data_IF_235870477439
#
_entry.id   IF_235870477439
#
_cell.length_a   1.000
_cell.length_b   1.000
_cell.length_c   1.000
_cell.angle_alpha   90.00
_cell.angle_beta   90.00
_cell.angle_gamma   90.00
#
_symmetry.space_group_name_H-M   'P 1'
#
loop_
_entity.id
_entity.type
_entity.pdbx_description
1 polymer ?
#
# COMPACT_ATOMS: atom_id res chain seq x y z
N UNK A 1 -43.32 -46.89 -40.62
CA UNK A 1 -41.65 -46.43 -41.78
C UNK A 1 -42.01 -44.61 -41.73
N UNK A 2 -40.91 -44.19 -41.24
CA UNK A 2 -40.01 -42.77 -41.32
C UNK A 2 -40.77 -41.95 -41.45
N UNK A 3 -40.61 -40.30 -40.80
CA UNK A 3 -39.18 -39.97 -40.97
C UNK A 3 -39.52 -38.73 -39.61
N UNK A 4 -39.05 -38.47 -38.89
CA UNK A 4 -38.53 -37.76 -37.20
C UNK A 4 -38.59 -36.03 -37.93
N UNK A 5 -38.78 -34.92 -37.63
CA UNK A 5 -38.42 -33.98 -37.67
C UNK A 5 -38.28 -33.67 -35.69
N UNK A 6 -37.52 -32.64 -36.39
CA UNK A 6 -36.64 -31.86 -34.37
C UNK A 6 -37.79 -30.95 -34.17
N UNK A 7 -38.10 -30.49 -33.30
CA UNK A 7 -37.51 -29.35 -32.50
C UNK A 7 -38.33 -28.96 -31.28
N UNK A 8 -37.52 -28.56 -30.29
CA UNK A 8 -37.63 -27.74 -29.41
C UNK A 8 -38.81 -27.80 -27.78
N UNK A 9 -38.34 -28.67 -26.80
CA UNK A 9 -38.99 -28.27 -25.59
C UNK A 9 -38.37 -27.34 -24.77
N UNK A 10 -39.09 -26.29 -24.21
CA UNK A 10 -38.59 -25.91 -23.17
C UNK A 10 -39.94 -24.64 -22.48
N UNK A 11 -40.77 -25.27 -21.89
CA UNK A 11 -41.04 -24.19 -20.71
C UNK A 11 -40.40 -23.96 -19.43
N UNK A 12 -40.86 -22.12 -19.79
CA UNK A 12 -41.25 -21.18 -18.48
C UNK A 12 -40.88 -21.98 -16.94
N UNK A 13 -39.73 -21.27 -16.65
CA UNK A 13 -40.44 -20.24 -15.09
C UNK A 13 -39.37 -19.70 -14.07
N UNK A 14 -39.70 -18.93 -13.76
CA UNK A 14 -38.80 -17.79 -12.49
C UNK A 14 -37.76 -16.76 -12.86
N UNK A 15 -38.18 -15.41 -13.10
CA UNK A 15 -37.03 -14.68 -12.83
C UNK A 15 -37.98 -14.10 -11.69
N UNK A 16 -37.96 -14.42 -10.81
CA UNK A 16 -38.21 -13.95 -9.16
C UNK A 16 -36.87 -13.58 -8.19
N UNK A 17 -36.91 -13.03 -7.39
CA UNK A 17 -35.93 -12.56 -6.31
C UNK A 17 -34.77 -12.22 -6.94
N UNK A 18 -34.12 -10.56 -6.97
CA UNK A 18 -33.58 -9.94 -5.51
C UNK A 18 -33.88 -8.39 -5.89
N UNK A 19 -35.04 -8.36 -5.46
CA UNK A 19 -35.23 -7.27 -4.77
C UNK A 19 -34.74 -6.86 -3.94
N UNK A 20 -33.20 -6.06 -3.35
CA UNK A 20 -32.64 -5.33 -2.38
C UNK A 20 -34.44 -4.44 -1.20
N UNK A 21 -34.54 -5.38 -0.87
CA UNK A 21 -35.77 -4.59 0.40
C UNK A 21 -34.40 -3.22 0.64
N UNK A 22 -34.70 -2.00 0.62
CA UNK A 22 -34.39 -1.51 1.39
C UNK A 22 -35.26 -1.17 2.88
N UNK A 23 -34.42 -1.90 3.89
CA UNK A 23 -34.72 -1.82 5.20
C UNK A 23 -34.45 -0.42 5.48
N UNK A 24 -35.68 0.19 5.86
CA UNK A 24 -35.76 1.99 6.41
C UNK A 24 -34.25 2.14 7.43
N UNK A 25 -33.76 2.92 7.97
CA UNK A 25 -32.71 3.39 8.87
C UNK A 25 -32.85 2.34 10.43
N UNK A 26 -32.18 1.50 10.66
CA UNK A 26 -32.10 0.73 11.57
C UNK A 26 -32.06 1.39 13.03
N UNK A 27 -32.50 1.51 13.85
CA UNK A 27 -31.43 2.05 15.36
C UNK A 27 -31.03 0.67 16.16
N UNK A 28 -30.19 0.54 16.30
CA UNK A 28 -29.53 -0.30 17.00
C UNK A 28 -29.24 0.48 18.49
N UNK A 29 -29.93 -0.53 19.45
CA UNK A 29 -30.04 -0.13 21.14
C UNK A 29 -28.27 -0.47 21.52
N UNK A 30 -27.70 -0.18 21.58
CA UNK A 30 -26.27 -0.26 22.32
C UNK A 30 -26.60 -0.29 23.64
N UNK A 31 -26.54 1.03 24.74
CA UNK A 31 -27.41 0.90 26.05
C UNK A 31 -28.36 0.98 25.75
N UNK A 32 -29.32 0.46 26.51
CA UNK A 32 -30.47 0.62 26.68
C UNK A 32 -30.96 1.61 27.05
N UNK A 33 -30.20 2.27 28.40
CA UNK A 33 -30.27 3.61 29.08
C UNK A 33 -29.22 4.41 28.50
N UNK A 34 -29.08 4.45 27.56
CA UNK A 34 -28.38 5.42 26.76
C UNK A 34 -28.87 6.51 26.52
N UNK A 35 -27.88 7.71 26.62
CA UNK A 35 -28.26 8.99 26.64
C UNK A 35 -27.84 10.00 25.43
N UNK A 36 -27.60 9.23 23.95
CA UNK A 36 -27.37 9.62 23.30
C UNK A 36 -27.56 9.22 22.04
N UNK A 37 -28.32 9.29 20.96
CA UNK A 37 -28.31 9.25 19.72
C UNK A 37 -27.34 9.44 18.66
N UNK A 38 -25.89 8.72 18.13
CA UNK A 38 -25.37 8.45 17.16
C UNK A 38 -26.31 8.24 15.67
N UNK A 39 -26.71 9.33 15.46
CA UNK A 39 -27.60 9.54 13.52
C UNK A 39 -26.14 9.09 12.40
N UNK A 40 -26.70 8.43 11.73
CA UNK A 40 -26.09 8.03 10.31
C UNK A 40 -27.34 8.05 9.26
N UNK A 41 -26.61 8.00 7.81
CA UNK A 41 -27.14 7.76 6.54
C UNK A 41 -28.37 6.54 6.90
N UNK A 42 -27.82 5.21 7.44
CA UNK A 42 -27.78 3.81 7.02
C UNK A 42 -28.92 3.50 8.44
N UNK A 43 -28.27 4.04 9.56
CA UNK A 43 -29.17 4.08 10.70
C UNK A 43 -28.65 4.67 12.30
N UNK A 44 -29.01 4.26 12.90
CA UNK A 44 -28.79 5.06 14.64
C UNK A 44 -28.55 4.04 15.45
N UNK A 45 -27.66 4.69 16.36
CA UNK A 45 -27.07 3.82 17.41
C UNK A 45 -27.42 4.68 18.90
N UNK A 46 -28.30 4.05 19.76
CA UNK A 46 -28.37 4.58 21.14
C UNK A 46 -26.82 4.14 22.36
N UNK A 47 -26.20 5.24 22.14
CA UNK A 47 -25.50 4.80 23.55
C UNK A 47 -25.29 5.39 24.44
N UNK A 48 -24.54 5.34 25.46
CA UNK A 48 -23.76 6.26 26.79
C UNK A 48 -22.74 7.50 25.86
N UNK A 49 -23.08 8.38 25.80
CA UNK A 49 -22.44 9.27 25.94
C UNK A 49 -21.16 9.44 26.75
N UNK A 50 -21.31 8.98 28.11
CA UNK A 50 -20.31 8.60 29.15
C UNK A 50 -19.44 7.73 28.83
N UNK A 51 -19.78 6.57 28.23
CA UNK A 51 -18.65 6.03 27.69
C UNK A 51 -17.62 6.20 26.25
N UNK A 52 -18.30 6.94 25.48
CA UNK A 52 -17.53 7.27 24.72
C UNK A 52 -16.50 8.31 24.81
N UNK A 53 -16.94 8.98 25.85
CA UNK A 53 -16.34 10.03 26.68
C UNK A 53 -15.45 9.71 27.17
N UNK A 54 -15.28 8.57 28.06
CA UNK A 54 -14.31 7.76 28.73
C UNK A 54 -13.10 7.11 27.76
N UNK A 55 -13.48 6.57 26.64
CA UNK A 55 -12.88 5.79 25.97
C UNK A 55 -12.04 7.21 24.23
N UNK A 56 -12.29 8.25 24.66
CA UNK A 56 -11.76 9.12 23.85
C UNK A 56 -11.27 10.72 23.76
N UNK A 57 -11.07 11.32 24.15
CA UNK A 57 -10.48 12.33 24.01
C UNK A 57 -11.41 13.60 22.93
N UNK A 58 -11.38 12.49 21.47
CA UNK A 58 -12.04 13.29 21.02
C UNK A 58 -13.29 13.26 21.08
N UNK A 59 -14.26 12.51 21.41
CA UNK A 59 -15.51 11.74 21.41
C UNK A 59 -15.61 13.44 23.03
N UNK A 60 -14.95 12.71 24.48
CA UNK A 60 -14.84 13.85 25.44
C UNK A 60 -14.85 15.53 24.68
N UNK A 61 -14.04 15.97 24.06
CA UNK A 61 -14.37 17.53 23.46
C UNK A 61 -15.27 17.55 22.58
N UNK A 62 -15.85 16.68 22.16
CA UNK A 62 -17.14 16.95 21.04
C UNK A 62 -18.59 16.76 21.76
N UNK A 63 -18.63 16.06 23.05
CA UNK A 63 -19.91 15.88 23.52
C UNK A 63 -19.53 16.53 25.06
N UNK A 64 -18.48 16.41 25.53
CA UNK A 64 -18.77 15.99 27.28
C UNK A 64 -19.16 17.99 27.34
N UNK A 65 -19.63 18.36 28.85
CA UNK A 65 -20.52 19.04 29.26
C UNK A 65 -19.81 20.53 29.05
N UNK A 66 -18.64 20.70 28.61
CA UNK A 66 -17.63 22.10 28.07
C UNK A 66 -17.66 22.11 26.76
N UNK A 67 -18.53 21.29 25.55
CA UNK A 67 -17.77 21.39 24.08
C UNK A 67 -18.74 22.90 23.80
N UNK A 68 -17.52 22.90 22.93
CA UNK A 68 -18.11 24.23 22.13
C UNK A 68 -18.58 23.76 20.69
N UNK A 69 -18.14 22.69 20.69
CA UNK A 69 -18.82 22.15 19.02
C UNK A 69 -20.19 22.34 18.65
N UNK A 70 -20.70 21.79 17.83
CA UNK A 70 -21.97 22.05 17.33
C UNK A 70 -22.66 20.89 17.76
N UNK A 71 -22.27 19.97 17.49
CA UNK A 71 -22.47 18.73 18.42
C UNK A 71 -22.84 18.52 19.43
N UNK A 72 -22.17 19.12 20.42
CA UNK A 72 -22.47 19.44 21.70
C UNK A 72 -23.55 20.16 21.66
N UNK A 73 -23.72 21.50 21.09
CA UNK A 73 -24.55 22.45 21.30
C UNK A 73 -25.96 23.06 20.76
N UNK A 74 -25.96 21.80 19.39
CA UNK A 74 -27.61 21.81 18.80
C UNK A 74 -28.08 20.30 19.24
N UNK A 75 -28.87 21.27 20.06
CA UNK A 75 -29.88 20.06 20.73
C UNK A 75 -31.01 19.82 20.13
N UNK A 76 -31.03 18.59 19.26
CA UNK A 76 -31.80 18.05 18.45
C UNK A 76 -32.21 17.22 19.47
N UNK A 77 -33.73 16.55 19.51
CA UNK A 77 -34.17 15.97 20.53
C UNK A 77 -34.65 14.70 19.95
N UNK A 78 -34.56 13.77 20.39
CA UNK A 78 -35.88 12.49 19.68
C UNK A 78 -36.83 12.65 20.86
N UNK A 79 -38.15 12.22 20.46
CA UNK A 79 -39.62 12.50 21.10
C UNK A 79 -39.06 11.59 22.26
N UNK A 80 -38.69 10.95 22.84
CA UNK A 80 -38.41 10.30 24.34
C UNK A 80 -37.21 11.51 24.87
N UNK A 81 -36.99 12.74 24.47
CA UNK A 81 -36.14 13.24 25.13
C UNK A 81 -34.26 13.53 24.77
N UNK A 82 -33.90 12.02 24.48
CA UNK A 82 -32.68 11.70 24.23
C UNK A 82 -31.89 12.25 23.25
N UNK A 83 -30.57 13.15 23.39
CA UNK A 83 -30.36 13.89 22.21
C UNK A 83 -29.41 13.31 21.32
N UNK A 84 -30.07 13.49 19.85
CA UNK A 84 -29.83 13.39 18.35
C UNK A 84 -28.07 14.29 18.23
N UNK A 85 -27.29 13.57 17.55
CA UNK A 85 -26.22 13.97 17.08
C UNK A 85 -25.62 13.25 15.54
N UNK A 86 -25.60 13.84 14.58
CA UNK A 86 -25.24 13.64 13.86
C UNK A 86 -23.51 13.45 13.00
N UNK A 87 -23.88 12.27 12.39
CA UNK A 87 -22.24 11.60 11.78
C UNK A 87 -22.66 11.01 10.30
N UNK A 88 -23.24 11.88 9.74
CA UNK A 88 -23.12 11.25 8.37
C UNK A 88 -22.28 10.69 7.52
N UNK A 89 -20.79 11.54 8.05
CA UNK A 89 -19.48 10.98 7.09
C UNK A 89 -18.92 9.62 7.44
N UNK A 90 -19.46 9.49 8.61
CA UNK A 90 -18.94 7.92 9.33
C UNK A 90 -19.04 6.88 8.77
N UNK A 91 -18.85 5.46 8.91
CA UNK A 91 -19.00 4.38 8.76
C UNK A 91 -20.04 3.64 9.67
N UNK A 92 -20.89 3.46 9.36
CA UNK A 92 -22.29 3.22 10.32
C UNK A 92 -21.49 1.97 11.12
N UNK A 93 -21.43 0.52 10.01
CA UNK A 93 -20.75 -0.58 10.66
C UNK A 93 -19.40 -0.81 11.49
N UNK A 94 -18.37 0.07 11.27
CA UNK A 94 -17.18 0.77 12.01
C UNK A 94 -17.54 0.95 13.35
N UNK A 95 -18.54 2.28 13.31
CA UNK A 95 -19.24 2.38 14.42
C UNK A 95 -19.67 1.80 15.25
N UNK A 96 -20.27 0.86 14.61
CA UNK A 96 -21.01 -0.34 15.18
C UNK A 96 -20.41 -1.05 16.12
N UNK A 97 -19.35 -1.62 15.95
CA UNK A 97 -18.19 -2.10 15.94
C UNK A 97 -17.59 -1.36 17.25
N UNK A 98 -17.07 -0.45 16.89
CA UNK A 98 -16.17 0.50 18.24
C UNK A 98 -17.29 0.84 19.11
N UNK A 99 -18.83 0.93 18.71
CA UNK A 99 -19.47 1.23 20.11
C UNK A 99 -19.59 -0.03 20.97
N UNK A 100 -19.86 -0.89 19.91
CA UNK A 100 -19.57 -2.62 21.25
C UNK A 100 -18.24 -2.43 21.59
N UNK A 101 -17.48 -2.09 21.77
CA UNK A 101 -16.32 -2.48 22.23
C UNK A 101 -16.49 -1.56 23.31
N UNK A 102 -16.88 0.25 22.92
CA UNK A 102 -16.71 0.81 24.09
C UNK A 102 -17.71 0.44 25.15
N UNK A 103 -19.18 0.19 25.07
CA UNK A 103 -19.68 -0.45 25.65
C UNK A 103 -19.70 -1.78 26.28
N UNK A 104 -18.27 -1.81 26.05
CA UNK A 104 -17.97 -3.58 26.95
C UNK A 104 -18.90 -5.17 26.57
N UNK A 105 -19.62 -5.00 24.97
CA UNK A 105 -20.42 -5.86 24.60
C UNK A 105 -19.46 -6.92 23.82
N UNK A 106 -18.01 -7.60 24.12
CA UNK A 106 -17.18 -8.08 23.84
C UNK A 106 -17.83 -9.06 22.79
N UNK A 107 -18.91 -10.03 23.37
CA UNK A 107 -19.66 -11.28 22.67
C UNK A 107 -20.22 -10.61 21.06
N UNK A 108 -20.54 -9.50 20.98
CA UNK A 108 -21.04 -8.66 19.98
C UNK A 108 -19.98 -8.59 19.32
N UNK A 109 -18.83 -8.48 19.46
CA UNK A 109 -17.59 -7.75 18.39
C UNK A 109 -17.24 -8.87 17.59
N UNK A 110 -17.26 -8.64 16.04
CA UNK A 110 -16.60 -9.47 15.49
C UNK A 110 -15.56 -9.89 15.18
N UNK A 111 -15.25 -11.70 15.80
CA UNK A 111 -14.50 -12.48 15.85
C UNK A 111 -13.27 -12.22 14.47
N UNK A 112 -13.60 -11.76 13.59
CA UNK A 112 -12.63 -11.98 11.98
C UNK A 112 -13.66 -10.58 11.30
N UNK A 113 -12.83 -10.29 10.65
CA UNK A 113 -13.37 -8.93 9.82
C UNK A 113 -12.20 -9.31 8.75
N UNK A 114 -13.21 -8.53 7.04
CA UNK A 114 -12.51 -8.17 5.74
C UNK A 114 -11.21 -6.86 5.92
N UNK A 115 -10.66 -7.44 5.30
CA UNK A 115 -9.33 -6.38 5.29
C UNK A 115 -10.03 -4.65 4.96
N UNK A 116 -10.84 -4.37 4.20
CA UNK A 116 -11.73 -3.66 3.82
C UNK A 116 -12.47 -2.99 5.25
N UNK A 117 -12.75 -3.79 5.83
CA UNK A 117 -13.71 -3.46 7.24
C UNK A 117 -12.53 -3.29 8.60
N UNK A 118 -11.25 -3.99 7.79
CA UNK A 118 -10.40 -3.42 9.02
C UNK A 118 -9.86 -1.72 9.01
N UNK A 119 -9.82 -1.59 7.66
CA UNK A 119 -9.39 -0.14 7.46
C UNK A 119 -10.33 1.22 7.57
N UNK A 120 -11.76 0.56 7.67
CA UNK A 120 -12.49 1.30 7.92
C UNK A 120 -12.62 1.89 9.32
N UNK A 121 -12.15 0.68 10.37
CA UNK A 121 -11.98 0.96 11.78
C UNK A 121 -10.71 1.01 11.79
N UNK A 122 -9.63 1.61 10.99
CA UNK A 122 -8.74 2.37 11.36
C UNK A 122 -9.03 3.92 11.43
N UNK A 123 -9.85 4.23 10.00
CA UNK A 123 -10.38 5.66 9.34
C UNK A 123 -10.92 6.00 11.11
N UNK A 124 -11.72 5.12 11.38
CA UNK A 124 -12.26 5.45 12.99
C UNK A 124 -11.61 6.07 14.12
N UNK A 125 -10.59 4.96 14.42
CA UNK A 125 -9.66 4.71 14.97
C UNK A 125 -8.59 5.90 15.01
N UNK A 126 -8.18 6.15 13.98
CA UNK A 126 -7.55 7.54 13.99
C UNK A 126 -8.53 8.59 14.16
N UNK A 127 -9.60 9.08 13.49
CA UNK A 127 -10.40 9.92 13.37
C UNK A 127 -11.01 10.57 15.03
N UNK A 128 -11.32 9.25 16.14
CA UNK A 128 -11.78 9.51 17.19
C UNK A 128 -10.97 9.05 18.34
N UNK A 129 -9.56 9.05 17.83
CA UNK A 129 -8.25 8.72 19.11
C UNK A 129 -8.54 7.17 19.87
N UNK A 130 -8.88 5.86 19.06
CA UNK A 130 -9.82 5.22 19.85
C UNK A 130 -8.24 4.05 20.17
N UNK A 131 -7.35 4.40 19.73
CA UNK A 131 -6.36 3.57 19.82
C UNK A 131 -6.06 2.46 20.87
N UNK A 132 -6.47 3.15 22.11
CA UNK A 132 -5.90 2.50 23.66
C UNK A 132 -7.05 1.20 23.24
N UNK A 133 -8.05 1.78 23.19
CA UNK A 133 -9.60 0.83 23.22
C UNK A 133 -9.77 -0.44 22.81
N UNK A 134 -9.33 -0.45 21.12
CA UNK A 134 -9.00 -1.47 20.00
C UNK A 134 -7.88 -2.24 19.94
N UNK A 135 -6.59 -1.69 20.71
CA UNK A 135 -5.53 -2.05 20.74
C UNK A 135 -5.81 -4.08 20.93
N UNK A 136 -6.91 -4.55 21.70
CA UNK A 136 -6.71 -6.13 21.93
C UNK A 136 -7.29 -6.41 20.36
N UNK A 137 -8.86 -6.09 20.23
CA UNK A 137 -8.91 -6.46 18.59
C UNK A 137 -8.47 -6.42 17.24
N UNK A 138 -7.13 -5.23 17.48
CA UNK A 138 -6.43 -4.86 16.04
C UNK A 138 -5.50 -6.19 15.96
N UNK A 139 -5.14 -6.04 16.73
CA UNK A 139 -4.05 -8.19 16.65
C UNK A 139 -4.76 -9.23 16.14
N UNK A 140 -6.50 -9.29 16.49
CA UNK A 140 -6.83 -10.51 16.15
C UNK A 140 -7.14 -10.29 14.70
N UNK A 141 -7.86 -9.11 14.58
CA UNK A 141 -8.40 -8.70 13.11
C UNK A 141 -7.09 -8.84 11.99
N UNK A 142 -5.94 -8.35 12.46
CA UNK A 142 -5.02 -8.10 11.61
C UNK A 142 -4.22 -9.45 11.53
N UNK A 143 -4.18 -10.57 12.25
CA UNK A 143 -3.16 -11.75 11.88
C UNK A 143 -3.38 -12.35 10.47
N UNK A 144 -4.47 -12.09 9.92
CA UNK A 144 -4.47 -13.03 8.99
C UNK A 144 -4.19 -12.58 7.66
N UNK A 145 -3.81 -10.87 7.61
CA UNK A 145 -3.78 -10.18 6.64
C UNK A 145 -1.75 -9.48 6.93
N UNK A 146 -1.20 -9.79 8.06
CA UNK A 146 0.00 -9.19 8.32
C UNK A 146 0.99 -9.86 7.32
N UNK A 147 1.14 -10.97 6.38
CA UNK A 147 1.64 -10.99 5.09
C UNK A 147 1.42 -10.93 4.07
N UNK A 148 0.35 -10.04 4.29
CA UNK A 148 -0.55 -9.28 3.04
C UNK A 148 0.36 -8.15 2.02
N UNK A 149 0.81 -7.49 3.14
CA UNK A 149 1.64 -6.09 2.80
C UNK A 149 2.18 -5.89 1.06
N UNK A 150 2.79 -7.29 0.71
CA UNK A 150 2.94 -6.60 -0.93
C UNK A 150 2.00 -7.41 -1.81
N UNK A 151 0.87 -7.49 -1.81
CA UNK A 151 0.48 -7.82 -2.67
C UNK A 151 -0.55 -7.13 -2.81
N UNK A 152 -1.20 -6.93 -4.20
CA UNK A 152 -2.16 -5.92 -4.80
C UNK A 152 -3.74 -6.27 -3.86
N UNK A 153 -4.33 -4.77 -3.73
CA UNK A 153 -5.57 -4.86 -2.91
C UNK A 153 -5.16 -4.77 -1.40
N UNK A 154 -4.07 -4.30 -0.92
CA UNK A 154 -3.87 -4.00 0.27
C UNK A 154 -2.52 -2.99 0.57
N UNK A 155 -2.94 -2.20 0.10
CA UNK A 155 -2.28 -0.69 -0.31
C UNK A 155 -2.30 0.26 1.17
N UNK A 156 -3.89 -0.01 1.61
CA UNK A 156 -4.16 0.44 3.07
C UNK A 156 -3.44 -0.14 4.22
N UNK A 157 -2.56 -0.68 4.01
CA UNK A 157 -1.35 -0.57 5.11
C UNK A 157 -0.44 -0.17 5.32
N UNK A 158 -0.31 1.22 4.61
CA UNK A 158 0.59 2.03 5.21
C UNK A 158 -0.37 3.01 6.37
N UNK A 159 -1.13 3.34 5.61
CA UNK A 159 -2.07 3.77 6.90
C UNK A 159 -2.66 3.41 7.93
N UNK A 160 -2.53 1.77 8.18
CA UNK A 160 -3.05 1.25 9.02
C UNK A 160 -1.87 0.62 10.02
N UNK A 161 -1.22 0.11 9.43
CA UNK A 161 0.52 0.06 10.20
C UNK A 161 0.70 1.43 11.37
N UNK A 162 0.61 2.82 10.74
CA UNK A 162 0.59 4.12 11.47
C UNK A 162 -0.82 3.99 12.62
N UNK A 163 -1.48 3.86 12.33
CA UNK A 163 -2.97 4.06 13.27
C UNK A 163 -2.81 2.94 14.05
N UNK A 164 -2.13 1.66 13.79
CA UNK A 164 -1.75 0.42 14.89
C UNK A 164 -0.74 0.19 15.44
N UNK A 165 0.19 1.00 14.99
CA UNK A 165 1.80 1.54 15.76
C UNK A 165 2.15 0.11 15.55
N UNK A 166 2.03 -0.71 14.29
CA UNK A 166 3.00 -1.62 13.86
C UNK A 166 4.30 -1.45 13.10
N UNK A 167 4.98 -1.27 14.42
CA UNK A 167 6.30 -0.64 13.85
C UNK A 167 6.80 -1.69 12.70
N UNK A 168 7.18 -3.20 12.59
CA UNK A 168 7.80 -3.99 12.01
C UNK A 168 7.35 -3.66 10.71
N UNK A 169 5.74 -3.84 10.92
CA UNK A 169 4.84 -3.82 9.24
C UNK A 169 5.00 -2.62 8.74
N UNK A 170 5.48 -0.94 9.12
CA UNK A 170 5.11 -0.45 8.72
C UNK A 170 6.28 -0.51 8.30
N UNK A 171 7.85 -0.77 8.62
CA UNK A 171 8.83 -0.62 8.09
C UNK A 171 8.71 -1.44 6.90
N UNK A 172 8.52 -2.79 6.83
CA UNK A 172 8.03 -3.74 5.64
C UNK A 172 7.39 -3.08 4.58
N UNK A 173 6.03 -2.14 4.88
CA UNK A 173 5.35 -1.58 3.56
C UNK A 173 5.85 -0.56 3.20
N UNK A 174 6.87 0.32 3.93
CA UNK A 174 7.63 1.56 3.29
C UNK A 174 8.62 0.93 2.28
N UNK A 175 9.59 -0.06 3.01
CA UNK A 175 10.56 -0.55 2.00
C UNK A 175 9.53 -1.22 0.95
N UNK A 176 9.14 -1.88 1.05
CA UNK A 176 7.87 -2.47 -0.17
C UNK A 176 7.76 -1.65 -0.71
N UNK A 177 7.21 -0.31 -1.02
CA UNK A 177 6.77 0.74 -1.21
C UNK A 177 7.84 1.58 -1.91
N UNK A 178 9.03 1.76 -0.99
CA UNK A 178 10.61 1.70 -2.42
C UNK A 178 10.87 1.54 -3.42
N UNK A 179 10.32 0.22 -3.32
CA UNK A 179 11.41 -0.59 -3.98
C UNK A 179 10.24 -0.63 -5.68
N UNK A 180 8.95 -0.76 -5.07
CA UNK A 180 8.10 -1.16 -6.05
C UNK A 180 7.30 -0.10 -6.75
N UNK A 181 6.80 0.91 -6.09
CA UNK A 181 6.25 2.09 -6.37
C UNK A 181 6.51 2.44 -7.54
N UNK A 182 5.86 3.23 -8.32
CA UNK A 182 6.16 3.96 -9.47
C UNK A 182 5.75 5.69 -9.42
N UNK A 183 6.21 6.64 -10.03
CA UNK A 183 5.85 8.10 -9.88
C UNK A 183 4.64 8.62 -11.00
N UNK A 184 3.50 9.18 -10.78
CA UNK A 184 3.09 9.58 -11.71
C UNK A 184 3.23 10.33 -12.45
N UNK A 185 2.25 11.12 -13.49
CA UNK A 185 2.52 12.26 -14.13
C UNK A 185 2.67 13.41 -13.61
N UNK A 186 1.98 13.02 -12.36
CA UNK A 186 1.63 14.30 -11.85
C UNK A 186 2.66 14.28 -10.04
N UNK A 187 3.59 13.53 -9.80
CA UNK A 187 4.42 13.29 -9.31
C UNK A 187 3.87 13.02 -8.00
N UNK A 188 3.00 12.34 -8.17
CA UNK A 188 2.75 11.25 -6.98
C UNK A 188 2.90 9.84 -6.91
N UNK A 189 3.10 9.60 -5.71
CA UNK A 189 3.74 7.96 -5.32
C UNK A 189 2.42 6.93 -5.77
N UNK A 190 2.42 6.17 -7.20
CA UNK A 190 1.14 4.95 -7.24
C UNK A 190 1.92 3.71 -7.24
N UNK A 191 1.14 3.00 -7.33
CA UNK A 191 1.29 1.25 -7.12
C UNK A 191 1.43 1.39 -8.96
N UNK A 192 2.24 0.11 -9.14
CA UNK A 192 2.55 -0.46 -10.87
C UNK A 192 1.07 -0.53 -11.69
N UNK A 193 0.36 -0.80 -10.65
CA UNK A 193 -1.53 -0.34 -11.18
C UNK A 193 -2.20 0.61 -11.52
N UNK A 194 -1.07 1.69 -10.83
CA UNK A 194 -1.79 3.20 -11.15
C UNK A 194 -2.66 3.38 -9.54
N UNK A 195 -2.17 2.82 -8.92
CA UNK A 195 -3.06 2.96 -7.12
C UNK A 195 -2.32 4.15 -6.55
N UNK A 196 -2.90 5.01 -5.79
CA UNK A 196 -2.64 5.87 -5.23
C UNK A 196 -2.66 5.63 -3.92
N UNK A 197 -1.00 6.04 -3.65
CA UNK A 197 -1.05 5.46 -2.27
C UNK A 197 -1.33 6.60 -1.05
N UNK A 198 -1.35 7.48 -1.60
CA UNK A 198 -1.16 8.75 -0.61
C UNK A 198 -2.54 9.00 0.21
N UNK A 199 -3.91 7.84 -0.15
CA UNK A 199 -5.04 8.34 0.27
C UNK A 199 -4.77 8.31 1.88
N UNK A 200 -5.42 9.10 3.12
CA UNK A 200 -5.09 9.13 4.37
C UNK A 200 -3.80 9.39 5.01
N UNK A 201 -2.53 9.24 4.14
CA UNK A 201 -1.30 9.20 4.72
C UNK A 201 -0.65 11.01 4.56
N UNK A 202 0.05 11.18 5.50
CA UNK A 202 0.65 12.33 5.79
C UNK A 202 1.55 12.62 4.57
N UNK A 203 1.70 13.39 4.00
CA UNK A 203 2.57 14.28 2.63
C UNK A 203 3.71 13.47 3.85
N UNK A 204 4.14 13.93 4.40
CA UNK A 204 5.54 14.02 5.12
C UNK A 204 6.35 12.48 5.16
N UNK A 205 5.33 11.94 4.92
CA UNK A 205 5.59 9.90 5.34
C UNK A 205 5.83 9.80 3.76
N UNK A 206 4.59 10.11 2.67
CA UNK A 206 5.03 9.85 1.43
C UNK A 206 6.46 10.99 0.79
N UNK A 207 6.66 11.87 1.23
CA UNK A 207 7.92 12.57 0.62
C UNK A 207 8.88 11.85 1.76
N UNK A 208 9.15 11.32 2.40
CA UNK A 208 10.70 9.85 3.06
C UNK A 208 10.52 9.35 2.19
N UNK A 209 9.66 8.11 1.52
CA UNK A 209 9.12 7.63 0.75
C UNK A 209 9.98 7.43 -0.46
N UNK A 210 9.53 8.81 -0.90
CA UNK A 210 10.19 9.06 -2.61
C UNK A 210 11.40 9.75 -2.14
N UNK A 211 11.69 10.49 -1.38
CA UNK A 211 13.39 10.50 -1.16
C UNK A 211 13.93 9.61 -0.66
N UNK A 212 13.51 8.40 -0.08
CA UNK A 212 14.64 7.04 -0.45
C UNK A 212 14.55 5.99 -1.12
N UNK A 213 13.16 6.49 -2.40
CA UNK A 213 13.33 5.37 -3.23
C UNK A 213 14.50 6.35 -4.21
N UNK A 214 14.39 7.88 -3.94
CA UNK A 214 15.88 8.12 -5.30
C UNK A 214 16.82 8.43 -4.22
N UNK A 215 17.09 8.42 -3.42
CA UNK A 215 18.24 7.99 -3.05
C UNK A 215 18.93 6.43 -3.22
N UNK A 216 17.52 5.45 -3.33
CA UNK A 216 18.11 4.13 -3.73
C UNK A 216 18.14 4.26 -5.66
N UNK A 217 17.39 4.82 -6.34
CA UNK A 217 18.00 4.82 -7.67
C UNK A 217 19.15 5.56 -7.75
N UNK A 218 19.71 6.48 -7.34
CA UNK A 218 20.54 7.01 -7.82
C UNK A 218 22.04 6.07 -7.57
N UNK A 219 21.96 5.54 -6.33
CA UNK A 219 23.19 4.38 -5.94
C UNK A 219 23.06 3.34 -6.85
N UNK A 220 22.01 2.58 -7.61
CA UNK A 220 21.46 1.76 -8.84
C UNK A 220 22.15 2.11 -9.84
N UNK A 221 21.92 3.88 -10.11
CA UNK A 221 22.31 4.23 -11.65
C UNK A 221 23.89 4.67 -11.44
N UNK A 222 24.27 5.29 -9.97
CA UNK A 222 25.69 5.45 -9.83
C UNK A 222 26.44 3.88 -10.24
N UNK A 223 26.25 2.43 -9.47
CA UNK A 223 27.07 1.59 -9.93
C UNK A 223 27.06 0.98 -11.73
N UNK A 224 25.62 1.66 -12.18
CA UNK A 224 25.88 1.65 -13.51
C UNK A 224 26.72 2.48 -14.29
N UNK A 225 26.64 3.73 -14.10
CA UNK A 225 27.59 4.86 -14.55
C UNK A 225 29.46 4.29 -14.28
N UNK A 226 29.60 3.81 -13.20
CA UNK A 226 30.84 3.45 -12.76
C UNK A 226 31.02 2.19 -13.74
N UNK A 227 30.58 1.51 -14.11
CA UNK A 227 30.63 0.22 -15.08
C UNK A 227 31.03 1.07 -16.50
N UNK A 228 29.72 1.51 -16.98
CA UNK A 228 29.88 2.78 -17.94
C UNK A 228 31.23 3.42 -18.37
N UNK A 229 32.12 3.67 -17.06
CA UNK A 229 32.47 4.24 -17.30
C UNK A 229 34.76 3.89 -17.74
N UNK A 230 34.64 2.51 -16.95
CA UNK A 230 35.34 1.35 -17.03
C UNK A 230 35.28 0.94 -18.02
N UNK A 231 34.51 0.44 -18.86
CA UNK A 231 34.50 0.07 -20.29
C UNK A 231 34.45 1.13 -21.34
N UNK A 232 34.31 2.49 -21.37
CA UNK A 232 34.54 3.34 -22.34
C UNK A 232 35.75 4.20 -22.00
N UNK A 233 36.41 4.03 -20.97
CA UNK A 233 37.88 4.00 -21.08
C UNK A 233 39.00 3.39 -21.66
N UNK A 234 39.08 2.89 -22.49
CA UNK A 234 39.19 1.28 -23.06
C UNK A 234 40.84 1.66 -23.64
N UNK A 235 41.34 2.75 -23.76
CA UNK A 235 42.77 3.00 -23.94
C UNK A 235 43.98 2.97 -22.61
N UNK A 236 43.30 2.44 -21.52
CA UNK A 236 44.06 2.68 -20.46
C UNK A 236 44.00 1.58 -19.18
N UNK A 237 42.62 1.30 -19.41
CA UNK A 237 41.90 0.11 -18.18
C UNK A 237 41.23 -0.85 -18.73
N UNK A 238 41.71 -2.20 -19.41
CA UNK A 238 40.83 -3.29 -20.20
C UNK A 238 39.98 -4.02 -19.12
N UNK A 239 38.93 -4.44 -19.35
CA UNK A 239 37.87 -5.15 -18.57
C UNK A 239 37.92 -6.42 -19.15
N UNK A 240 37.99 -6.88 -19.87
CA UNK A 240 38.87 -8.19 -20.59
C UNK A 240 39.58 -8.91 -19.64
N UNK A 241 38.64 -10.43 -19.46
CA UNK A 241 39.57 -10.80 -18.58
C UNK A 241 40.46 -11.82 -19.69
N UNK A 242 40.29 -12.12 -20.65
CA UNK A 242 40.54 -13.52 -21.63
C UNK A 242 41.81 -13.07 -22.34
N UNK A 243 42.30 -11.43 -22.87
CA UNK A 243 43.32 -11.17 -23.35
C UNK A 243 43.36 -11.71 -24.81
N UNK A 244 43.90 -11.16 -25.37
CA UNK A 244 44.27 -11.76 -27.46
C UNK A 244 43.67 -10.67 -27.96
N UNK A 245 43.56 -11.23 -29.31
CA UNK A 245 42.64 -10.55 -30.49
C UNK A 245 41.21 -9.68 -30.20
N UNK A 246 40.77 -10.16 -29.30
CA UNK A 246 39.36 -9.82 -29.36
C UNK A 246 39.07 -8.76 -28.14
N UNK A 247 40.21 -8.25 -27.72
CA UNK A 247 40.23 -7.21 -26.07
C UNK A 247 39.06 -6.36 -26.41
N UNK A 248 39.24 -5.87 -27.70
CA UNK A 248 38.52 -4.02 -28.00
C UNK A 248 37.18 -4.75 -28.37
N UNK A 249 36.99 -5.77 -29.09
CA UNK A 249 35.76 -6.25 -29.52
C UNK A 249 35.12 -6.64 -28.05
N UNK A 250 35.02 -7.25 -27.24
CA UNK A 250 34.83 -7.94 -25.78
C UNK A 250 34.20 -6.96 -25.29
N UNK A 251 35.21 -5.16 -25.03
CA UNK A 251 34.93 -4.09 -23.95
C UNK A 251 33.79 -3.89 -24.90
N UNK A 252 33.98 -3.51 -26.38
CA UNK A 252 33.00 -2.67 -26.92
C UNK A 252 31.35 -3.49 -27.20
N UNK A 253 31.63 -5.14 -26.84
CA UNK A 253 30.39 -5.53 -27.01
C UNK A 253 29.24 -5.53 -25.62
N UNK A 254 30.33 -5.63 -24.57
CA UNK A 254 29.88 -5.26 -23.49
C UNK A 254 29.06 -3.41 -23.05
N UNK A 255 30.05 -2.80 -23.23
CA UNK A 255 30.14 -1.26 -23.79
C UNK A 255 28.49 -0.95 -24.72
N UNK A 256 28.24 -1.63 -25.62
CA UNK A 256 26.86 -1.65 -26.49
C UNK A 256 25.58 -2.40 -25.68
N UNK A 257 26.13 -3.28 -25.14
CA UNK A 257 24.67 -4.06 -24.59
C UNK A 257 24.48 -3.29 -23.05
N UNK A 258 25.21 -3.01 -22.35
CA UNK A 258 25.16 -2.21 -20.98
C UNK A 258 24.29 -0.40 -21.73
N UNK A 259 24.93 0.25 -22.41
CA UNK A 259 24.31 1.47 -23.20
C UNK A 259 22.53 1.23 -23.65
N UNK A 260 22.54 -0.24 -24.23
CA UNK A 260 21.29 -0.12 -24.88
C UNK A 260 19.59 -0.55 -23.80
N UNK A 261 20.46 -1.31 -22.10
CA UNK A 261 19.51 -1.70 -21.39
C UNK A 261 19.31 -0.31 -20.23
N UNK A 262 20.55 0.88 -20.29
CA UNK A 262 20.10 1.63 -19.54
C UNK A 262 20.06 3.25 -20.29
N UNK A 263 19.46 3.00 -21.31
CA UNK A 263 18.54 4.63 -22.09
C UNK A 263 18.86 5.48 -20.54
N UNK A 264 18.63 5.77 -19.52
CA UNK A 264 19.27 6.60 -18.75
C UNK A 264 20.25 7.48 -18.22
N UNK A 265 21.57 6.24 -18.66
CA UNK A 265 22.85 6.59 -18.98
C UNK A 265 22.89 7.52 -20.35
N UNK A 266 22.11 7.80 -20.87
CA UNK A 266 22.51 8.43 -22.33
C UNK A 266 21.46 10.25 -21.72
N UNK A 267 20.74 10.58 -20.86
CA UNK A 267 19.82 12.18 -20.40
C UNK A 267 19.94 11.94 -19.39
N UNK A 268 20.91 12.73 -18.78
CA UNK A 268 20.47 13.16 -17.22
C UNK A 268 19.78 13.59 -16.97
N UNK A 269 18.17 14.01 -17.27
CA UNK A 269 17.12 14.11 -16.76
C UNK A 269 16.30 13.24 -16.12
N UNK A 270 16.90 12.10 -16.81
CA UNK A 270 15.90 10.60 -16.71
C UNK A 270 16.61 10.09 -15.22
N UNK A 271 17.72 10.55 -14.65
CA UNK A 271 18.29 10.39 -13.56
C UNK A 271 18.16 10.24 -12.04
N UNK A 272 17.59 11.18 -11.29
CA UNK A 272 17.04 11.10 -10.33
C UNK A 272 15.54 12.07 -10.06
N UNK A 273 15.17 11.71 -9.51
CA UNK A 273 13.24 12.35 -9.09
C UNK A 273 12.33 11.91 -10.07
N UNK A 274 12.52 12.52 -11.35
CA UNK A 274 11.28 12.09 -12.26
C UNK A 274 11.32 10.71 -13.16
N UNK A 275 11.99 9.79 -12.64
CA UNK A 275 11.97 8.61 -12.97
C UNK A 275 10.59 7.74 -11.98
N UNK A 276 10.07 7.44 -13.34
CA UNK A 276 8.66 6.52 -13.31
C UNK A 276 8.76 5.49 -13.01
N UNK A 277 10.03 4.63 -13.45
CA UNK A 277 10.29 2.92 -13.22
C UNK A 277 10.56 3.08 -12.00
N UNK A 278 9.78 1.88 -11.23
CA UNK A 278 10.35 1.06 -10.08
C UNK A 278 11.75 0.92 -9.64
N UNK A 279 11.94 0.79 -8.55
CA UNK A 279 13.65 0.49 -8.41
C UNK A 279 13.96 -0.83 -8.77
N UNK A 280 12.96 -1.66 -8.04
CA UNK A 280 12.89 -3.10 -8.52
C UNK A 280 13.59 -3.16 -10.51
N UNK A 281 12.70 -2.53 -11.56
CA UNK A 281 12.68 -2.65 -12.61
C UNK A 281 14.29 -2.63 -12.80
N UNK A 282 14.76 -1.32 -12.36
CA UNK A 282 16.16 -0.76 -12.58
C UNK A 282 17.24 -1.83 -12.11
N UNK A 283 17.22 -2.65 -11.34
CA UNK A 283 17.69 -4.03 -10.14
C UNK A 283 17.66 -4.85 -11.24
N UNK A 284 17.00 -5.41 -11.91
CA UNK A 284 16.64 -6.30 -12.70
C UNK A 284 17.43 -6.56 -13.97
N UNK A 285 16.97 -5.10 -14.42
CA UNK A 285 17.62 -4.36 -15.80
C UNK A 285 18.92 -5.27 -16.41
N UNK A 286 19.68 -5.83 -14.98
CA UNK A 286 21.30 -6.33 -16.13
C UNK A 286 20.54 -7.37 -16.64
N UNK A 287 19.90 -8.02 -16.44
CA UNK A 287 19.06 -9.84 -16.44
C UNK A 287 19.15 -9.22 -18.14
N UNK A 288 18.88 -8.54 -18.75
CA UNK A 288 18.57 -8.05 -20.38
C UNK A 288 20.34 -8.03 -20.46
N UNK A 289 21.26 -7.38 -20.40
CA UNK A 289 22.92 -7.78 -20.67
C UNK A 289 23.23 -8.88 -21.50
N UNK A 290 23.54 -8.96 -22.99
CA UNK A 290 23.86 -9.88 -23.54
C UNK A 290 25.58 -10.53 -22.59
N UNK A 291 25.13 -12.24 -22.88
CA UNK A 291 25.63 -12.93 -22.08
C UNK A 291 26.45 -13.67 -23.57
N UNK A 292 27.97 -13.93 -23.09
CA UNK A 292 29.19 -15.04 -24.00
C UNK A 292 28.34 -16.00 -23.84
N UNK A 293 27.26 -16.34 -25.09
CA UNK A 293 26.69 -17.62 -25.02
C UNK A 293 27.10 -18.14 -26.84
N UNK A 294 26.90 -19.74 -26.65
CA UNK A 294 26.26 -20.12 -28.27
C UNK A 294 27.06 -19.01 -29.17
N UNK A 295 26.78 -18.69 -30.55
CA UNK A 295 27.56 -18.11 -31.63
C UNK A 295 28.61 -17.21 -30.85
N UNK A 296 28.57 -16.49 -30.05
CA UNK A 296 29.12 -15.43 -29.43
C UNK A 296 31.00 -16.42 -29.19
N UNK A 297 30.63 -17.32 -28.10
CA UNK A 297 31.63 -17.81 -28.06
C UNK A 297 32.28 -18.82 -28.93
N UNK A 298 31.67 -18.88 -29.84
CA UNK A 298 32.35 -19.43 -31.61
C UNK A 298 33.09 -18.03 -32.25
N UNK A 299 32.61 -17.04 -32.11
CA UNK A 299 33.28 -16.06 -32.81
C UNK A 299 34.23 -15.17 -31.70
N UNK A 300 34.69 -15.38 -30.82
CA UNK A 300 35.07 -14.35 -29.90
C UNK A 300 36.31 -15.63 -29.07
N UNK A 301 35.94 -16.38 -28.42
CA UNK A 301 36.25 -17.16 -27.44
C UNK A 301 35.41 -17.68 -26.38
N UNK A 302 36.02 -17.99 -25.37
CA UNK A 302 35.12 -18.13 -24.26
C UNK A 302 35.23 -16.82 -23.32
N UNK A 303 34.86 -16.06 -23.67
CA UNK A 303 34.46 -14.76 -23.00
C UNK A 303 33.15 -14.90 -21.56
N UNK A 304 32.39 -15.81 -21.05
CA UNK A 304 31.79 -15.79 -19.95
C UNK A 304 31.88 -15.16 -18.80
N UNK A 305 33.38 -15.07 -18.58
CA UNK A 305 34.59 -14.21 -17.32
C UNK A 305 33.81 -12.84 -17.24
N UNK A 306 33.80 -12.65 -18.60
CA UNK A 306 33.48 -10.82 -19.31
C UNK A 306 32.61 -10.51 -19.39
N UNK A 307 31.74 -11.18 -18.85
CA UNK A 307 29.60 -10.91 -18.57
C UNK A 307 29.60 -10.19 -17.43
N UNK A 308 29.87 -8.38 -18.12
CA UNK A 308 29.08 -7.56 -17.46
C UNK A 308 27.77 -7.40 -16.36
N UNK A 309 26.49 -8.15 -17.21
CA UNK A 309 25.50 -8.43 -16.69
C UNK A 309 25.25 -9.34 -15.79
N UNK A 310 25.67 -10.25 -15.34
CA UNK A 310 25.82 -11.33 -14.12
C UNK A 310 26.42 -10.64 -13.22
N UNK A 311 27.75 -9.85 -13.43
CA UNK A 311 28.33 -9.12 -12.49
C UNK A 311 27.29 -7.69 -11.55
N UNK A 312 26.89 -6.95 -12.79
CA UNK A 312 25.99 -6.38 -12.30
C UNK A 312 24.97 -6.42 -11.41
N UNK A 313 24.10 -7.56 -11.96
CA UNK A 313 23.03 -8.14 -11.33
C UNK A 313 23.19 -8.17 -9.57
N UNK A 314 24.62 -9.02 -9.25
CA UNK A 314 25.02 -9.43 -8.55
C UNK A 314 24.95 -8.30 -7.50
N UNK A 315 25.74 -7.61 -8.05
CA UNK A 315 25.97 -5.90 -7.17
C UNK A 315 24.54 -5.02 -6.78
N UNK A 316 23.95 -5.07 -8.00
CA UNK A 316 22.47 -4.65 -7.42
C UNK A 316 21.54 -5.48 -6.83
N UNK A 317 21.44 -6.32 -6.90
CA UNK A 317 20.93 -7.27 -5.55
C UNK A 317 21.32 -7.21 -4.40
N UNK A 318 22.86 -6.78 -3.94
CA UNK A 318 23.14 -6.72 -3.14
C UNK A 318 22.43 -5.34 -2.29
N UNK A 319 22.30 -4.08 -2.94
CA UNK A 319 21.48 -2.76 -2.98
C UNK A 319 20.18 -3.21 -2.56
N UNK A 320 19.43 -3.94 -3.12
CA UNK A 320 18.08 -4.29 -3.03
C UNK A 320 17.89 -5.13 -1.98
N UNK A 321 18.37 -5.81 -1.15
CA UNK A 321 18.66 -6.60 0.09
C UNK A 321 19.29 -5.35 1.01
N UNK A 322 19.80 -4.44 1.13
CA UNK A 322 20.08 -3.36 1.54
C UNK A 322 19.13 -2.13 1.92
N UNK A 323 18.35 -2.23 0.97
CA UNK A 323 17.15 -1.03 1.39
C UNK A 323 16.40 -1.33 2.43
N UNK A 324 16.09 -0.51 3.12
CA UNK A 324 15.43 -0.37 4.30
C UNK A 324 13.98 0.09 4.12
N UNK A 325 13.06 0.04 5.10
CA UNK A 325 11.75 0.77 5.47
C UNK A 325 12.37 2.62 6.39
N UNK A 326 10.95 3.01 5.95
CA UNK A 326 10.91 3.74 7.71
C UNK A 326 10.77 3.12 9.10
N UNK A 327 11.32 4.05 9.82
CA UNK A 327 11.23 3.67 11.44
C UNK A 327 9.91 4.91 11.96
N UNK A 328 8.54 4.26 12.31
CA UNK A 328 7.56 4.61 12.68
C UNK A 328 7.74 6.09 13.40
N UNK A 329 8.88 5.54 14.78
CA UNK A 329 9.38 6.36 15.67
C UNK A 329 10.00 7.74 15.17
N UNK A 330 10.66 7.66 14.05
CA UNK A 330 11.42 8.87 12.98
C UNK A 330 10.32 10.13 12.59
N UNK A 331 8.82 9.27 12.68
CA UNK A 331 8.10 10.46 11.90
C UNK A 331 6.89 10.91 12.90
N UNK A 332 6.55 10.04 14.28
CA UNK A 332 5.37 10.58 15.02
C UNK A 332 5.83 11.48 16.13
N UNK A 333 7.16 12.48 16.22
CA UNK A 333 7.33 12.62 16.86
C UNK A 333 6.60 14.48 17.10
#
# INVERSE_FOLDING_TARGET
MLKRKHSTDGPSNMADEHQATRAGPVTLVIDPEGDLYMQFDSGSLLVSRKALSLSSPVFLAMLGANSKFREGTDMTLAHNGVQIVSFEDDNFEAMTTLARIIHLQSDNVPATMTFKQLYQVAVMCDKYDLKRCLWPWTEIWATPYLDCYARQGYEEWLFMSIVFQYDDLFNEVTRHLVINSEMSEQGTLVTTTGFDIGEGVSSTILERITKSRAETMFVVLDLYWQEFCKLRASNTARVCKVGGLNVAKCDALNLGSLYQQFPELQDPRQTSGACRKTVKSMIEAPAGILEFSGALIFKFGDHRPCAVGSRLAAKARKLLDAVQGLDLNDIVC
#
